data_IF_578811694591
#
_entry.id   IF_578811694591
#
_cell.length_a   1.000
_cell.length_b   1.000
_cell.length_c   1.000
_cell.angle_alpha   90.00
_cell.angle_beta   90.00
_cell.angle_gamma   90.00
#
_symmetry.space_group_name_H-M   'P 1'
#
loop_
_entity.id
_entity.type
_entity.pdbx_description
1 polymer ?
#
# COMPACT_ATOMS: atom_id res chain seq x y z
N UNK A 1 -17.04 -11.53 6.94
CA UNK A 1 -15.88 -12.11 6.80
C UNK A 1 -14.67 -11.42 6.86
N UNK A 2 -13.95 -11.63 8.13
CA UNK A 2 -12.41 -10.59 8.03
C UNK A 2 -11.85 -10.72 7.58
N UNK A 3 -10.86 -10.15 6.38
CA UNK A 3 -10.50 -10.33 5.42
C UNK A 3 -8.53 -10.35 6.29
N UNK A 4 -8.18 -10.04 7.55
CA UNK A 4 -7.01 -9.89 8.45
C UNK A 4 -7.58 -10.52 9.82
N UNK A 5 -6.84 -11.30 10.34
CA UNK A 5 -6.62 -11.39 12.17
C UNK A 5 -5.51 -10.67 12.61
N UNK A 6 -5.76 -10.02 13.05
CA UNK A 6 -4.76 -9.66 14.59
C UNK A 6 -4.71 -10.40 15.71
N UNK A 7 -3.70 -11.39 16.07
CA UNK A 7 -3.24 -11.79 17.19
C UNK A 7 -2.66 -11.28 17.82
N UNK A 8 -2.69 -10.94 18.83
CA UNK A 8 -1.39 -10.32 20.30
C UNK A 8 -0.71 -10.89 20.99
N UNK A 9 -1.52 -11.93 21.32
CA UNK A 9 -1.35 -12.91 22.13
C UNK A 9 -0.05 -13.17 22.84
N UNK A 10 1.00 -13.39 21.64
CA UNK A 10 2.25 -13.14 21.85
C UNK A 10 3.39 -12.37 22.47
N UNK A 11 2.83 -11.12 22.77
CA UNK A 11 3.49 -10.28 23.11
C UNK A 11 2.67 -9.41 24.06
N UNK A 12 1.01 -9.58 24.00
CA UNK A 12 0.14 -9.02 25.50
C UNK A 12 0.07 -9.73 25.90
N UNK A 13 1.13 -10.04 27.29
CA UNK A 13 0.67 -10.86 28.13
C UNK A 13 1.58 -10.12 29.41
N UNK A 14 0.81 -10.78 30.52
CA UNK A 14 1.16 -10.58 31.80
C UNK A 14 1.90 -10.73 32.54
N UNK A 15 2.84 -11.56 32.34
CA UNK A 15 3.74 -12.50 32.26
C UNK A 15 5.19 -12.09 31.70
N UNK A 16 4.83 -12.09 30.26
CA UNK A 16 6.98 -11.72 29.88
C UNK A 16 6.57 -10.34 28.85
N UNK A 17 5.33 -10.28 28.62
CA UNK A 17 4.97 -9.32 27.32
C UNK A 17 4.39 -7.63 27.71
N UNK A 18 3.73 -7.01 27.04
CA UNK A 18 3.13 -5.44 27.35
C UNK A 18 2.21 -6.21 28.19
N UNK A 19 1.73 -5.41 29.52
CA UNK A 19 0.15 -5.31 30.13
C UNK A 19 -1.36 -5.19 28.76
N UNK A 20 -1.90 -5.07 29.64
CA UNK A 20 -3.32 -4.77 28.81
C UNK A 20 -3.60 -3.52 29.65
N UNK A 21 -2.73 -3.12 30.67
CA UNK A 21 -3.01 -1.86 31.44
C UNK A 21 -2.10 -0.92 31.04
N UNK A 22 -0.77 -0.95 30.40
CA UNK A 22 0.38 -0.17 29.94
C UNK A 22 -0.40 -0.01 28.50
N UNK A 23 -0.54 -1.11 27.75
CA UNK A 23 -1.25 -0.75 26.23
C UNK A 23 -2.71 0.11 26.36
N UNK A 24 -3.48 0.16 27.34
CA UNK A 24 -4.77 1.48 27.36
C UNK A 24 -4.17 2.51 28.12
N UNK A 25 -2.68 2.75 28.68
CA UNK A 25 -2.48 3.66 28.89
C UNK A 25 -2.05 4.72 28.42
N UNK A 26 -1.90 3.70 26.82
CA UNK A 26 -1.24 4.46 25.42
C UNK A 26 -2.22 5.17 24.81
N UNK A 27 -3.46 4.64 25.49
CA UNK A 27 -4.70 4.88 24.16
C UNK A 27 -5.02 6.28 23.88
N UNK A 28 -5.20 7.38 24.70
CA UNK A 28 -5.08 8.84 24.60
C UNK A 28 -4.11 9.08 23.56
N UNK A 29 -2.40 8.73 23.51
CA UNK A 29 -2.03 9.66 22.72
C UNK A 29 -1.95 8.80 21.20
N UNK A 30 -2.65 7.50 21.35
CA UNK A 30 -2.55 6.69 20.06
C UNK A 30 -4.10 7.47 19.32
N UNK A 31 -5.14 7.98 20.06
CA UNK A 31 -6.39 8.78 19.81
C UNK A 31 -5.96 9.66 18.89
N UNK A 32 -4.66 10.98 19.56
CA UNK A 32 -4.58 12.21 19.10
C UNK A 32 -3.52 11.46 18.11
N UNK A 33 -2.46 11.05 17.79
CA UNK A 33 -2.11 10.49 16.94
C UNK A 33 -3.18 10.52 15.74
N UNK A 34 -3.97 9.19 15.42
CA UNK A 34 -5.23 8.80 14.86
C UNK A 34 -5.93 10.00 14.21
N UNK A 35 -6.32 10.98 15.20
CA UNK A 35 -7.14 12.01 15.21
C UNK A 35 -6.04 13.17 13.88
N UNK A 36 -4.66 13.15 14.21
CA UNK A 36 -3.76 14.24 13.25
C UNK A 36 -3.57 13.22 11.85
N UNK A 37 -3.64 12.23 11.67
CA UNK A 37 -3.53 11.36 10.52
C UNK A 37 -4.80 11.19 9.30
N UNK A 38 -6.02 10.81 10.28
CA UNK A 38 -7.14 10.72 9.55
C UNK A 38 -7.93 11.86 9.36
N UNK A 39 -7.97 12.42 9.89
CA UNK A 39 -8.53 14.14 10.12
C UNK A 39 -8.34 15.32 9.74
N UNK A 40 -6.83 15.51 10.64
CA UNK A 40 -6.32 16.70 10.14
C UNK A 40 -5.22 17.14 9.20
N UNK A 41 -4.60 16.03 8.68
CA UNK A 41 -3.83 15.93 7.50
C UNK A 41 -4.36 15.61 6.57
N UNK A 42 -6.06 14.86 6.37
CA UNK A 42 -6.29 14.84 5.39
C UNK A 42 -7.18 15.98 4.62
N UNK A 43 -7.66 16.97 5.94
CA UNK A 43 -8.22 18.30 5.33
C UNK A 43 -6.95 19.07 5.20
N UNK A 44 -5.83 19.02 5.59
CA UNK A 44 -4.76 19.78 5.03
C UNK A 44 -4.31 19.84 3.65
N UNK A 45 -4.41 18.69 3.37
CA UNK A 45 -4.07 18.08 2.19
C UNK A 45 -4.94 18.45 0.96
N UNK A 46 -6.46 18.67 1.41
CA UNK A 46 -7.24 18.39 0.40
C UNK A 46 -7.46 20.60 0.38
N UNK A 47 -7.11 21.50 1.60
CA UNK A 47 -7.22 22.51 1.29
C UNK A 47 -5.71 23.32 0.76
N UNK A 48 -4.62 22.11 0.69
CA UNK A 48 -3.09 22.84 -0.02
C UNK A 48 -2.73 23.42 0.95
N UNK A 49 -3.07 23.80 2.06
CA UNK A 49 -2.53 24.44 3.11
C UNK A 49 -1.89 23.76 4.32
N UNK A 50 -0.49 22.94 3.77
CA UNK A 50 0.36 22.11 4.71
C UNK A 50 1.37 23.22 5.43
N UNK A 51 1.29 22.92 6.64
CA UNK A 51 1.85 23.33 7.79
C UNK A 51 3.46 22.98 7.25
N UNK A 52 4.72 24.46 7.30
CA UNK A 52 5.80 23.85 6.51
C UNK A 52 6.63 22.75 7.16
N UNK A 53 6.69 22.34 8.31
CA UNK A 53 7.47 21.43 8.80
C UNK A 53 6.83 19.94 8.64
N UNK A 54 5.88 19.94 7.83
CA UNK A 54 4.69 18.85 7.26
C UNK A 54 4.85 18.61 5.77
N UNK A 55 5.82 19.53 5.50
CA UNK A 55 5.90 19.41 4.09
C UNK A 55 7.19 18.66 3.55
N UNK A 56 6.87 17.38 2.55
CA UNK A 56 5.70 17.01 2.05
C UNK A 56 4.85 16.64 3.06
N UNK A 57 3.39 16.00 3.07
CA UNK A 57 2.40 16.22 3.81
C UNK A 57 2.94 14.20 3.52
N UNK A 58 3.58 13.49 4.59
CA UNK A 58 2.94 12.01 3.72
C UNK A 58 2.37 11.23 4.91
N UNK A 59 1.29 11.53 5.50
CA UNK A 59 0.18 10.76 5.80
C UNK A 59 -1.09 10.24 4.38
N UNK A 60 -0.91 10.82 3.10
CA UNK A 60 -1.57 10.41 2.01
C UNK A 60 -1.45 9.21 1.86
N UNK A 61 -0.47 8.04 2.46
CA UNK A 61 -1.05 6.90 2.05
C UNK A 61 -2.01 5.87 2.56
N UNK A 62 -2.70 6.73 3.58
CA UNK A 62 -3.70 6.31 4.15
C UNK A 62 -5.23 6.64 3.50
N UNK A 63 -5.41 7.40 2.79
CA UNK A 63 -6.74 7.82 2.34
C UNK A 63 -6.69 7.36 0.41
N UNK A 64 -5.27 7.68 0.23
CA UNK A 64 -4.90 7.33 -0.98
C UNK A 64 -5.67 6.18 -1.83
N UNK A 65 -5.78 4.76 -1.15
CA UNK A 65 -6.76 3.90 -2.21
C UNK A 65 -7.88 3.77 -2.16
N UNK A 66 -8.46 4.81 -1.11
CA UNK A 66 -9.92 4.78 -1.41
C UNK A 66 -10.19 6.49 -2.50
N UNK A 67 -9.08 7.40 -2.32
CA UNK A 67 -9.02 8.33 -3.64
C UNK A 67 -8.85 7.70 -4.82
N UNK A 68 -8.03 7.03 -5.36
CA UNK A 68 -7.31 6.32 -6.09
C UNK A 68 -8.85 5.30 -6.72
N UNK A 69 -9.82 4.16 -6.10
CA UNK A 69 -10.96 3.76 -6.37
C UNK A 69 -12.13 4.45 -6.56
N UNK A 70 -12.25 6.25 -5.66
CA UNK A 70 -13.41 6.94 -6.36
C UNK A 70 -13.36 7.53 -8.06
N UNK A 71 -11.83 7.79 -7.98
CA UNK A 71 -10.96 8.05 -9.17
C UNK A 71 -11.04 7.10 -10.28
N UNK A 72 -11.42 6.35 -10.50
CA UNK A 72 -11.20 5.21 -11.25
C UNK A 72 -12.45 4.94 -11.40
N UNK A 73 -13.80 4.94 -10.80
CA UNK A 73 -15.09 4.93 -10.62
C UNK A 73 -15.57 6.18 -11.62
N UNK A 74 -15.02 7.64 -10.74
CA UNK A 74 -15.82 8.40 -11.98
C UNK A 74 -15.05 8.35 -13.17
N UNK A 75 -13.92 8.03 -13.71
CA UNK A 75 -13.41 8.44 -14.73
C UNK A 75 -12.32 7.00 -15.69
N UNK A 76 -12.57 5.79 -15.17
CA UNK A 76 -12.37 4.68 -15.64
C UNK A 76 -11.04 4.78 -16.20
N UNK A 77 -10.26 4.80 -18.00
CA UNK A 77 -9.42 4.54 -18.51
C UNK A 77 -8.65 6.06 -18.34
N UNK A 78 -9.70 7.36 -17.89
CA UNK A 78 -8.65 8.68 -17.65
C UNK A 78 -8.08 8.69 -16.23
N UNK A 79 -8.42 7.91 -15.62
CA UNK A 79 -8.20 8.27 -13.92
C UNK A 79 -6.18 7.52 -13.74
N UNK A 80 -5.63 7.50 -12.70
CA UNK A 80 -4.32 7.17 -12.46
C UNK A 80 -4.37 5.71 -12.90
N UNK A 81 -5.23 5.38 -12.05
CA UNK A 81 -5.02 3.63 -12.05
C UNK A 81 -5.79 3.16 -13.58
N UNK A 82 -6.10 3.48 -13.84
CA UNK A 82 -7.05 3.12 -15.39
C UNK A 82 -6.00 3.73 -16.27
N UNK A 83 -5.09 4.64 -16.33
CA UNK A 83 -3.87 4.65 -17.30
C UNK A 83 -3.34 3.57 -17.03
N UNK A 84 -2.25 2.91 -15.69
CA UNK A 84 -2.07 2.25 -14.80
C UNK A 84 -2.00 0.76 -15.58
N UNK A 85 -3.42 0.42 -15.69
CA UNK A 85 -3.82 -0.92 -16.54
C UNK A 85 -3.94 -0.61 -18.00
N UNK A 86 -4.02 0.38 -18.62
CA UNK A 86 -3.87 0.66 -19.99
C UNK A 86 -2.58 0.28 -20.86
N UNK A 87 -1.25 1.07 -19.81
CA UNK A 87 0.11 0.63 -19.77
C UNK A 87 0.42 -0.56 -19.79
N UNK A 88 0.10 -1.00 -18.33
CA UNK A 88 0.36 -2.62 -18.38
C UNK A 88 -0.10 -3.43 -19.41
N UNK A 89 -1.30 -3.50 -19.84
CA UNK A 89 -2.03 -4.22 -20.23
C UNK A 89 -1.59 -4.58 -21.64
N UNK A 90 -1.34 -2.80 -22.27
CA UNK A 90 -0.28 -2.96 -23.87
C UNK A 90 0.88 -3.41 -24.05
N UNK A 91 1.58 -3.42 -22.95
CA UNK A 91 3.21 -4.07 -23.00
C UNK A 91 2.87 -5.37 -23.18
N UNK A 92 2.05 -6.18 -21.84
CA UNK A 92 2.16 -7.66 -21.85
C UNK A 92 2.35 -8.20 -23.04
N UNK A 93 1.56 -7.41 -24.36
CA UNK A 93 1.90 -8.38 -25.60
C UNK A 93 3.09 -8.17 -26.27
N UNK A 94 3.48 -7.62 -26.27
CA UNK A 94 5.08 -6.94 -27.06
C UNK A 94 6.22 -7.14 -26.09
N UNK A 95 6.15 -7.70 -24.58
CA UNK A 95 7.19 -7.89 -23.99
C UNK A 95 7.66 -9.32 -22.89
N UNK A 96 7.74 -10.00 -23.02
CA UNK A 96 8.37 -10.95 -22.04
C UNK A 96 9.05 -10.83 -20.72
N UNK A 97 9.44 -9.35 -20.44
CA UNK A 97 10.09 -9.54 -19.54
C UNK A 97 10.03 -7.58 -19.27
N UNK A 98 10.11 -7.83 -17.46
CA UNK A 98 10.09 -6.05 -17.34
C UNK A 98 11.57 -5.98 -16.30
N UNK A 99 12.49 -5.14 -16.04
CA UNK A 99 13.02 -4.83 -15.21
C UNK A 99 12.80 -3.72 -14.46
N UNK A 100 12.90 -3.72 -13.15
CA UNK A 100 12.60 -2.33 -12.25
C UNK A 100 14.12 -2.15 -11.87
N UNK A 101 14.56 -0.58 -12.25
CA UNK A 101 15.82 0.06 -12.00
C UNK A 101 15.18 0.92 -10.55
N UNK A 102 15.52 0.27 -9.32
CA UNK A 102 14.90 1.04 -8.38
C UNK A 102 15.63 0.64 -6.84
N UNK A 103 15.25 1.35 -5.81
CA UNK A 103 16.12 1.23 -4.65
C UNK A 103 15.21 1.43 -3.38
N UNK A 104 15.35 0.91 -2.18
CA UNK A 104 14.56 1.64 -1.19
C UNK A 104 13.48 1.26 -1.84
N UNK A 105 12.02 2.00 -1.34
CA UNK A 105 10.61 2.17 -1.75
C UNK A 105 10.05 1.73 -3.40
N UNK A 106 11.08 2.40 -4.15
CA UNK A 106 10.81 2.34 -5.40
C UNK A 106 11.45 0.61 -6.39
N UNK A 107 11.88 -0.16 -5.13
CA UNK A 107 12.35 -1.35 -5.81
C UNK A 107 11.30 -2.28 -4.42
N UNK A 108 11.26 -2.19 -3.32
CA UNK A 108 10.60 -3.26 -2.26
C UNK A 108 9.14 -3.52 -2.51
N UNK A 109 8.78 -2.44 -2.56
CA UNK A 109 6.82 -2.40 -2.92
C UNK A 109 6.61 -3.54 -4.38
N UNK A 110 7.50 -3.31 -5.07
CA UNK A 110 7.32 -4.01 -6.51
C UNK A 110 7.77 -5.62 -6.28
N UNK A 111 8.94 -5.54 -5.44
CA UNK A 111 9.35 -7.11 -4.81
C UNK A 111 8.25 -7.67 -3.81
N UNK A 112 8.31 -7.34 -3.49
CA UNK A 112 6.96 -7.80 -1.98
C UNK A 112 5.94 -8.11 -2.95
N UNK A 113 4.86 -7.22 -3.82
CA UNK A 113 3.69 -7.67 -4.45
C UNK A 113 4.15 -9.57 -5.47
N UNK A 114 5.57 -9.28 -5.79
CA UNK A 114 5.72 -10.29 -6.96
C UNK A 114 5.84 -11.67 -6.09
N UNK A 115 6.87 -11.48 -4.97
CA UNK A 115 7.02 -12.85 -4.24
C UNK A 115 5.54 -13.01 -3.44
N UNK A 116 4.97 -12.21 -2.95
CA UNK A 116 3.97 -12.88 -2.49
C UNK A 116 2.64 -13.02 -3.32
N UNK A 117 2.23 -12.41 -4.39
CA UNK A 117 1.53 -12.71 -5.27
C UNK A 117 1.57 -13.75 -6.68
N UNK A 118 2.42 -14.37 -6.96
CA UNK A 118 3.29 -14.85 -7.76
C UNK A 118 3.50 -16.32 -7.51
N UNK A 119 4.03 -17.16 -8.69
CA UNK A 119 4.21 -18.25 -8.21
C UNK A 119 6.03 -18.26 -7.80
N UNK A 120 6.56 -18.84 -7.07
CA UNK A 120 7.74 -18.90 -6.38
C UNK A 120 9.10 -18.77 -7.52
N UNK A 121 8.74 -19.72 -8.62
CA UNK A 121 9.47 -19.94 -9.78
C UNK A 121 9.04 -19.02 -11.06
N UNK A 122 8.11 -18.10 -10.80
CA UNK A 122 7.63 -17.06 -11.79
C UNK A 122 8.37 -16.83 -13.23
N UNK A 123 9.36 -16.80 -13.08
CA UNK A 123 10.46 -15.96 -14.05
C UNK A 123 11.09 -17.40 -14.97
N UNK A 124 11.47 -18.65 -14.07
CA UNK A 124 11.42 -20.20 -14.65
C UNK A 124 10.25 -20.43 -15.80
N UNK A 125 8.59 -20.17 -15.47
CA UNK A 125 8.15 -20.75 -15.86
C UNK A 125 7.53 -20.59 -17.30
N UNK A 126 7.01 -21.05 -18.24
CA UNK A 126 7.09 -20.80 -19.99
C UNK A 126 6.00 -19.82 -19.62
N UNK A 127 5.86 -18.89 -20.41
CA UNK A 127 4.58 -17.44 -20.98
C UNK A 127 3.44 -18.08 -20.46
N UNK A 128 2.86 -19.38 -20.63
CA UNK A 128 1.87 -20.00 -20.39
C UNK A 128 1.68 -19.99 -19.08
N UNK A 129 2.45 -20.39 -18.44
CA UNK A 129 2.76 -21.22 -16.76
C UNK A 129 2.70 -19.42 -16.28
N UNK A 130 3.19 -18.38 -16.95
CA UNK A 130 3.13 -17.07 -15.48
C UNK A 130 1.39 -16.45 -16.50
N UNK A 131 0.34 -17.22 -16.98
CA UNK A 131 -0.78 -16.49 -17.42
C UNK A 131 -0.88 -15.18 -18.64
N UNK A 132 0.05 -15.89 -19.17
CA UNK A 132 0.68 -14.92 -20.76
C UNK A 132 1.09 -13.25 -19.67
N UNK A 133 1.41 -13.29 -18.18
CA UNK A 133 2.30 -12.11 -17.98
C UNK A 133 3.96 -12.20 -18.33
N UNK A 134 4.78 -11.24 -18.37
CA UNK A 134 6.11 -11.08 -18.55
C UNK A 134 6.71 -11.61 -16.86
N UNK A 135 8.21 -11.89 -17.19
CA UNK A 135 9.34 -12.09 -16.19
C UNK A 135 9.13 -10.78 -15.53
N UNK A 136 9.43 -10.73 -14.12
CA UNK A 136 9.86 -9.40 -13.67
C UNK A 136 11.01 -9.38 -13.16
#
# INVERSE_FOLDING_TARGET
MKMLRFDPSGSINAEFGVTNDQLKALYPRLMELRQEMVEVDAAQYASGEVPADKQPLDARFYWLPQEMLDDYTKQREASELGRIFKVANSLVKDIDAVVVLGIGGSYMGARAMMDACCNPYHNELRRAGRGSKPRM
#
